data_IF_138217988525
#
_entry.id   IF_138217988525
#
_cell.length_a   1.000
_cell.length_b   1.000
_cell.length_c   1.000
_cell.angle_alpha   90.00
_cell.angle_beta   90.00
_cell.angle_gamma   90.00
#
_symmetry.space_group_name_H-M   'P 1'
#
loop_
_entity.id
_entity.type
_entity.pdbx_description
1 polymer ?
#
# COMPACT_ATOMS: atom_id res chain seq x y z
N UNK A 1 8.63 -19.87 -3.97
CA UNK A 1 8.98 -19.60 -5.25
C UNK A 1 8.24 -19.94 -6.37
N UNK A 2 7.54 -21.65 -6.74
CA UNK A 2 6.44 -21.50 -7.60
C UNK A 2 5.56 -20.13 -7.95
N UNK A 3 4.57 -19.25 -6.78
CA UNK A 3 3.95 -18.72 -7.39
C UNK A 3 4.67 -17.44 -7.89
N UNK A 4 5.85 -16.73 -7.59
CA UNK A 4 6.52 -16.09 -8.33
C UNK A 4 6.50 -16.10 -9.85
N UNK A 5 7.16 -17.39 -10.05
CA UNK A 5 7.65 -17.70 -10.87
C UNK A 5 6.24 -18.07 -11.84
N UNK A 6 5.10 -18.34 -11.24
CA UNK A 6 3.84 -18.12 -12.75
C UNK A 6 3.39 -16.93 -12.29
N UNK A 7 3.21 -15.93 -11.51
CA UNK A 7 3.29 -14.63 -11.55
C UNK A 7 4.34 -13.63 -13.18
N UNK A 8 5.26 -14.03 -12.30
CA UNK A 8 6.23 -13.22 -13.03
C UNK A 8 6.38 -13.89 -15.01
N UNK A 9 5.75 -15.29 -15.00
CA UNK A 9 5.47 -15.75 -16.44
C UNK A 9 4.06 -15.16 -16.92
N UNK A 10 3.09 -14.40 -15.82
CA UNK A 10 1.73 -13.82 -16.62
C UNK A 10 0.86 -15.43 -17.07
N UNK A 11 1.08 -16.49 -15.91
CA UNK A 11 0.54 -17.84 -15.54
C UNK A 11 -0.82 -17.39 -15.19
N UNK A 12 -1.87 -17.17 -15.40
CA UNK A 12 -3.14 -16.91 -14.31
C UNK A 12 -3.73 -17.91 -13.50
N UNK A 13 -3.89 -18.66 -14.63
CA UNK A 13 -4.74 -19.87 -13.95
C UNK A 13 -4.02 -20.53 -13.16
N UNK A 14 -2.64 -20.72 -13.11
CA UNK A 14 -2.00 -21.64 -12.58
C UNK A 14 -1.33 -21.00 -11.19
N UNK A 15 -1.68 -19.67 -11.26
CA UNK A 15 -1.20 -18.39 -9.93
C UNK A 15 -2.62 -18.36 -8.89
N UNK A 16 -3.89 -18.39 -9.68
CA UNK A 16 -4.55 -18.69 -9.04
C UNK A 16 -5.38 -20.31 -8.24
N UNK A 17 -5.04 -20.99 -8.75
CA UNK A 17 -5.08 -22.22 -8.28
C UNK A 17 -4.28 -22.41 -7.44
N UNK A 18 -3.16 -22.28 -7.34
CA UNK A 18 -1.84 -22.22 -6.58
C UNK A 18 -2.10 -21.48 -5.22
N UNK A 19 -2.60 -20.25 -5.50
CA UNK A 19 -3.20 -19.50 -4.05
C UNK A 19 -4.31 -20.06 -3.63
N UNK A 20 -5.08 -20.51 -4.24
CA UNK A 20 -6.47 -21.54 -3.62
C UNK A 20 -5.84 -22.58 -2.85
N UNK A 21 -4.68 -23.53 -3.31
CA UNK A 21 -3.93 -24.63 -2.52
C UNK A 21 -3.38 -24.34 -1.25
N UNK A 22 -2.62 -23.09 -1.34
CA UNK A 22 -1.90 -22.64 -0.32
C UNK A 22 -3.59 -21.77 0.77
N UNK A 23 -3.95 -21.52 0.11
CA UNK A 23 -4.79 -20.65 1.58
C UNK A 23 -5.52 -22.03 2.01
N UNK A 24 -6.28 -23.29 1.36
CA UNK A 24 -6.87 -24.35 1.63
C UNK A 24 -5.80 -25.10 2.44
N UNK A 25 -4.14 -24.88 2.65
CA UNK A 25 -3.41 -25.76 3.34
C UNK A 25 -3.43 -24.99 5.00
N UNK A 26 -3.95 -23.80 5.15
CA UNK A 26 -3.82 -23.23 6.11
C UNK A 26 -2.67 -22.16 6.15
N UNK A 27 -1.68 -21.77 4.96
CA UNK A 27 -0.50 -21.09 4.90
C UNK A 27 -0.95 -19.27 5.12
N UNK A 28 -0.56 -19.27 5.91
CA UNK A 28 -0.34 -17.33 5.98
C UNK A 28 -0.84 -16.87 4.73
N UNK A 29 -1.51 -16.04 4.67
CA UNK A 29 -2.09 -15.10 3.33
C UNK A 29 -0.68 -14.22 3.12
N UNK A 30 -0.02 -13.74 4.58
CA UNK A 30 0.81 -12.72 4.03
C UNK A 30 2.27 -12.68 2.86
N UNK A 31 2.49 -14.26 3.25
CA UNK A 31 3.39 -15.14 2.75
C UNK A 31 3.11 -15.20 0.85
N UNK A 32 1.73 -15.49 0.72
CA UNK A 32 1.14 -15.63 -0.60
C UNK A 32 1.36 -13.84 -1.09
N UNK A 33 0.98 -12.51 -0.33
CA UNK A 33 0.89 -11.41 -0.88
C UNK A 33 2.21 -11.26 -1.23
N UNK A 34 3.26 -11.45 -0.39
CA UNK A 34 4.89 -11.18 -0.73
C UNK A 34 5.20 -12.15 -1.70
N UNK A 35 4.83 -13.16 -1.97
CA UNK A 35 5.37 -13.83 -3.39
C UNK A 35 4.85 -13.36 -4.81
N UNK A 36 3.38 -12.81 -4.29
CA UNK A 36 3.06 -12.62 -6.20
C UNK A 36 3.41 -10.84 -5.55
N UNK A 37 3.98 -10.15 -4.87
CA UNK A 37 4.66 -9.00 -4.90
C UNK A 37 6.11 -9.26 -5.70
N UNK A 38 6.94 -9.98 -5.41
CA UNK A 38 8.35 -10.98 -5.72
C UNK A 38 8.12 -10.87 -7.16
N UNK A 39 6.85 -11.40 -7.56
CA UNK A 39 6.82 -11.94 -8.94
C UNK A 39 6.47 -10.33 -9.69
N UNK A 40 5.56 -9.86 -8.94
CA UNK A 40 5.31 -8.12 -10.17
C UNK A 40 6.21 -7.64 -10.44
N UNK A 41 7.55 -7.66 -9.28
CA UNK A 41 8.55 -7.15 -9.56
C UNK A 41 9.40 -7.37 -10.57
N UNK A 42 9.51 -8.58 -10.61
CA UNK A 42 10.43 -9.37 -11.98
C UNK A 42 9.07 -9.28 -13.33
N UNK A 43 7.86 -9.03 -13.42
CA UNK A 43 7.41 -8.19 -14.31
C UNK A 43 7.72 -7.00 -14.59
N UNK A 44 7.80 -6.49 -13.43
CA UNK A 44 8.49 -4.63 -14.29
C UNK A 44 9.33 -4.62 -14.44
N UNK A 45 11.16 -5.76 -13.54
CA UNK A 45 12.24 -5.97 -14.89
C UNK A 45 11.88 -6.33 -16.06
N UNK A 46 10.69 -7.47 -16.35
CA UNK A 46 10.92 -7.28 -17.87
C UNK A 46 10.54 -6.61 -18.15
N UNK A 47 9.66 -5.55 -18.19
CA UNK A 47 9.33 -4.68 -18.54
C UNK A 47 10.23 -3.42 -19.28
N UNK A 48 11.46 -3.28 -18.36
CA UNK A 48 12.34 -2.13 -18.51
C UNK A 48 13.21 -2.81 -19.20
N UNK A 49 13.66 -4.04 -19.38
CA UNK A 49 14.71 -4.83 -20.14
C UNK A 49 13.65 -5.26 -21.88
N UNK A 50 12.56 -4.55 -22.02
CA UNK A 50 11.85 -4.68 -23.20
C UNK A 50 11.37 -6.11 -23.64
N UNK A 51 11.78 -6.96 -22.35
CA UNK A 51 10.78 -8.39 -22.73
C UNK A 51 9.59 -8.62 -22.52
N UNK A 52 8.46 -7.62 -21.60
CA UNK A 52 7.32 -7.43 -21.71
C UNK A 52 7.15 -6.49 -22.64
N UNK A 53 5.78 -6.22 -22.66
CA UNK A 53 5.04 -4.61 -22.89
C UNK A 53 3.95 -4.45 -21.91
N UNK A 54 3.12 -2.75 -21.63
CA UNK A 54 2.52 -3.13 -21.57
C UNK A 54 1.35 -3.59 -21.03
N UNK A 55 1.16 -4.39 -22.15
CA UNK A 55 0.21 -5.86 -21.69
C UNK A 55 0.06 -6.71 -20.87
N UNK A 56 1.42 -6.71 -20.87
CA UNK A 56 2.18 -7.72 -19.39
C UNK A 56 2.30 -7.21 -18.00
N UNK A 57 1.72 -5.80 -18.14
CA UNK A 57 2.09 -5.06 -17.02
C UNK A 57 0.15 -5.41 -16.52
N UNK A 58 -0.64 -4.65 -17.16
CA UNK A 58 -1.91 -4.87 -17.38
C UNK A 58 -2.21 -6.28 -16.71
N UNK A 59 -2.12 -7.28 -17.51
CA UNK A 59 -1.90 -8.93 -17.25
C UNK A 59 -1.62 -8.97 -15.43
N UNK A 60 -0.87 -8.77 -14.83
CA UNK A 60 0.08 -9.67 -14.23
C UNK A 60 -0.82 -8.48 -12.79
N UNK A 61 -1.31 -6.91 -13.05
CA UNK A 61 -1.86 -6.48 -12.69
C UNK A 61 -3.23 -7.50 -12.63
N UNK A 62 -4.08 -8.03 -13.12
CA UNK A 62 -5.25 -8.28 -13.25
C UNK A 62 -5.23 -9.63 -12.22
N UNK A 63 -4.38 -10.43 -12.43
CA UNK A 63 -3.71 -11.71 -11.52
C UNK A 63 -3.77 -11.00 -10.42
N UNK A 64 -3.08 -10.59 -9.65
CA UNK A 64 -2.81 -9.76 -8.38
C UNK A 64 -4.41 -9.08 -7.50
N UNK A 65 -4.89 -8.80 -8.27
CA UNK A 65 -6.58 -7.73 -8.07
C UNK A 65 -7.10 -9.33 -7.70
N UNK A 66 -7.11 -10.71 -8.53
CA UNK A 66 -7.81 -11.78 -8.73
C UNK A 66 -6.89 -12.19 -7.15
N UNK A 67 -6.23 -12.35 -6.77
CA UNK A 67 -5.44 -12.88 -5.72
C UNK A 67 -5.54 -12.58 -4.42
N UNK A 68 -5.56 -10.81 -4.50
CA UNK A 68 -5.82 -10.24 -3.65
C UNK A 68 -7.85 -10.43 -3.18
N UNK A 69 -8.62 -10.77 -4.15
CA UNK A 69 -10.09 -11.31 -3.46
C UNK A 69 -9.87 -12.79 -3.15
N UNK A 70 -9.33 -13.62 -3.14
CA UNK A 70 -8.81 -14.71 -2.54
C UNK A 70 -8.37 -14.63 -1.62
N UNK A 71 -7.37 -13.68 -1.17
CA UNK A 71 -6.92 -13.76 0.24
C UNK A 71 -7.67 -12.96 1.15
N UNK A 72 -8.32 -11.78 0.61
CA UNK A 72 -9.60 -11.13 1.75
C UNK A 72 -10.00 -11.61 2.77
N UNK A 73 -10.69 -12.22 2.62
CA UNK A 73 -11.80 -12.87 3.65
C UNK A 73 -10.65 -14.03 4.37
N UNK A 74 -9.44 -14.33 4.08
CA UNK A 74 -8.29 -15.11 5.63
C UNK A 74 -7.65 -13.78 5.99
N UNK A 75 -7.26 -12.70 5.03
CA UNK A 75 -6.66 -11.43 5.93
C UNK A 75 -7.87 -11.18 7.05
N UNK A 76 -9.05 -11.03 6.92
CA UNK A 76 -10.28 -10.01 7.38
C UNK A 76 -10.55 -11.33 8.87
N UNK A 77 -9.76 -12.52 8.89
CA UNK A 77 -10.25 -13.84 9.83
C UNK A 77 -8.63 -13.71 10.83
N UNK A 78 -7.84 -12.66 10.33
CA UNK A 78 -6.93 -12.74 11.57
C UNK A 78 -6.39 -11.99 12.22
N UNK A 79 -7.77 -11.12 12.24
CA UNK A 79 -7.81 -9.44 13.21
C UNK A 79 -8.87 -9.44 13.62
N UNK A 80 -9.60 -9.33 14.76
CA UNK A 80 -10.48 -8.97 15.66
C UNK A 80 -9.98 -8.28 16.52
N UNK A 81 -9.89 -7.04 16.99
CA UNK A 81 -9.54 -6.06 17.74
C UNK A 81 -11.09 -5.87 18.37
N UNK A 82 -11.38 -5.81 19.87
CA UNK A 82 -12.77 -5.52 20.32
C UNK A 82 -12.67 -4.10 20.61
N UNK A 83 -11.30 -3.34 20.45
CA UNK A 83 -11.28 -1.82 20.21
C UNK A 83 -11.16 -0.91 19.49
N UNK A 84 -11.35 0.11 18.88
CA UNK A 84 -10.79 0.92 17.55
C UNK A 84 -9.36 1.47 18.04
N UNK A 85 -8.35 1.02 17.45
CA UNK A 85 -6.75 1.23 18.01
C UNK A 85 -6.62 2.63 17.65
N UNK A 86 -7.36 3.39 16.28
CA UNK A 86 -6.97 4.48 16.34
C UNK A 86 -7.72 4.71 14.75
N UNK A 87 -7.60 6.36 14.57
CA UNK A 87 -8.14 6.41 12.91
C UNK A 87 -6.97 7.04 12.12
N UNK A 88 -6.92 6.53 10.84
CA UNK A 88 -5.61 6.43 9.95
C UNK A 88 -6.63 7.01 8.44
N UNK A 89 -5.83 8.19 7.79
CA UNK A 89 -6.02 8.55 6.62
C UNK A 89 -5.24 8.30 5.62
N UNK A 90 -5.56 7.37 4.67
CA UNK A 90 -4.75 6.90 3.78
C UNK A 90 -5.19 6.93 2.25
N UNK A 91 -4.02 7.59 1.66
CA UNK A 91 -4.01 8.05 0.17
C UNK A 91 -3.08 7.84 -0.78
N UNK A 92 -2.77 7.76 -2.26
CA UNK A 92 -1.72 7.60 -2.98
C UNK A 92 -1.60 9.27 -3.27
N UNK A 93 -0.72 9.57 -3.19
CA UNK A 93 -0.42 11.27 -3.81
C UNK A 93 -0.63 11.46 -4.77
N UNK A 94 -0.97 12.65 -5.23
CA UNK A 94 -1.50 13.16 -6.57
C UNK A 94 -0.46 12.34 -7.90
N UNK A 95 -0.74 12.51 -8.89
CA UNK A 95 0.38 12.55 -9.66
C UNK A 95 0.69 10.76 -9.91
N UNK A 96 0.37 10.02 -8.86
CA UNK A 96 0.43 8.69 -8.90
C UNK A 96 -0.90 8.00 -8.59
N UNK A 97 -1.15 6.53 -8.91
CA UNK A 97 -2.35 5.70 -9.35
C UNK A 97 -2.07 4.60 -8.96
N UNK A 98 -0.38 3.87 -8.75
CA UNK A 98 -0.22 2.91 -8.14
C UNK A 98 -1.44 2.93 -6.36
N UNK A 99 -1.95 1.92 -6.40
CA UNK A 99 -3.01 1.63 -5.31
C UNK A 99 -2.68 0.41 -4.19
N UNK A 100 -1.73 -0.63 -5.21
CA UNK A 100 -1.46 -1.98 -4.21
C UNK A 100 -1.29 -2.06 -3.26
N UNK A 101 -0.33 -1.77 -2.96
CA UNK A 101 0.76 -1.62 -1.69
C UNK A 101 -0.07 -1.12 -0.93
N UNK A 102 -0.80 0.30 -1.16
CA UNK A 102 -1.69 1.20 -0.10
C UNK A 102 -3.19 0.31 0.09
N UNK A 103 -3.28 -0.57 -0.21
CA UNK A 103 -4.75 -1.36 -0.20
C UNK A 103 -4.67 -2.47 0.53
N UNK A 104 -3.34 -2.74 0.44
CA UNK A 104 -2.66 -4.09 1.32
C UNK A 104 -2.85 -3.62 2.99
N UNK A 105 -1.89 -2.39 2.76
CA UNK A 105 -1.62 -1.92 4.43
C UNK A 105 -3.10 -1.09 4.57
N UNK A 106 -3.89 -0.76 4.01
CA UNK A 106 -5.60 -0.70 4.68
C UNK A 106 -6.18 -1.95 5.16
N UNK A 107 -5.96 -2.98 4.35
CA UNK A 107 -6.21 -4.40 4.95
C UNK A 107 -5.89 -4.37 6.15
N UNK A 108 -4.63 -4.83 5.96
CA UNK A 108 -3.89 -5.17 7.32
C UNK A 108 -4.19 -4.30 8.66
N UNK A 109 -4.24 -2.99 8.57
CA UNK A 109 -4.53 -2.08 9.18
C UNK A 109 -6.05 -2.14 10.10
N UNK A 110 -6.78 -2.32 9.12
CA UNK A 110 -8.20 -2.55 9.25
C UNK A 110 -8.53 -3.81 10.16
N UNK A 111 -7.69 -5.11 9.39
CA UNK A 111 -7.55 -5.96 10.76
C UNK A 111 -6.96 -5.88 12.00
N UNK A 112 -5.79 -5.14 12.38
CA UNK A 112 -6.00 -4.50 14.00
C UNK A 112 -6.37 -3.40 14.21
N UNK A 113 -7.35 -3.48 13.87
CA UNK A 113 -8.51 -2.85 14.48
C UNK A 113 -8.99 -0.94 14.45
N UNK A 114 -7.47 -0.65 13.41
CA UNK A 114 -8.07 0.67 13.05
C UNK A 114 -8.86 0.98 12.25
N UNK A 115 -9.47 1.94 11.97
CA UNK A 115 -10.68 3.21 11.44
C UNK A 115 -9.99 3.74 10.08
N UNK A 116 -9.79 3.13 9.22
CA UNK A 116 -8.73 3.78 7.91
C UNK A 116 -10.02 4.45 7.13
N UNK A 117 -10.10 5.38 6.41
CA UNK A 117 -10.41 6.77 5.99
C UNK A 117 -9.44 6.25 4.45
N UNK A 118 -9.65 5.91 3.16
CA UNK A 118 -9.09 5.67 2.62
C UNK A 118 -9.41 6.91 1.17
N UNK A 119 -8.64 7.70 0.87
CA UNK A 119 -9.18 8.81 -0.31
C UNK A 119 -8.90 8.43 -1.33
N UNK A 120 -8.52 6.68 -1.90
CA UNK A 120 -8.26 6.48 -3.07
C UNK A 120 -6.80 6.77 -3.47
N UNK A 121 -6.83 6.95 -4.95
CA UNK A 121 -5.46 7.25 -5.58
C UNK A 121 -5.12 9.08 -6.34
N UNK A 122 -4.31 9.29 -6.65
CA UNK A 122 -4.13 10.46 -7.95
C UNK A 122 -4.76 11.72 -6.22
N UNK A 123 -4.39 11.51 -5.20
CA UNK A 123 -5.46 12.84 -4.04
C UNK A 123 -4.38 13.95 -4.27
N UNK A 124 -4.91 14.74 -4.04
CA UNK A 124 -4.42 16.69 -4.04
C UNK A 124 -4.23 16.77 -2.77
N UNK A 125 -3.11 17.01 -1.99
CA UNK A 125 -2.58 17.76 -1.17
C UNK A 125 -3.94 18.31 -0.25
N UNK A 126 -4.75 18.81 -0.47
CA UNK A 126 -5.95 20.10 -0.13
C UNK A 126 -6.76 18.86 0.42
N UNK A 127 -7.33 18.09 -0.80
CA UNK A 127 -7.90 16.38 0.01
C UNK A 127 -7.61 15.98 1.22
N UNK A 128 -6.10 15.92 1.46
CA UNK A 128 -5.31 15.34 2.41
C UNK A 128 -5.49 16.53 3.90
N UNK A 129 -5.69 17.71 3.46
CA UNK A 129 -5.78 18.42 4.84
C UNK A 129 -7.03 18.61 5.29
N UNK A 130 -8.09 18.70 3.93
CA UNK A 130 -9.53 18.55 4.60
C UNK A 130 -9.81 17.36 5.15
N UNK A 131 -9.61 16.46 4.48
CA UNK A 131 -9.57 15.06 5.78
C UNK A 131 -9.23 15.43 7.12
N UNK A 132 -7.89 15.18 7.28
CA UNK A 132 -7.26 15.75 8.40
C UNK A 132 -7.97 16.68 9.20
N UNK A 133 -8.72 17.62 8.94
CA UNK A 133 -9.10 18.41 9.12
C UNK A 133 -10.79 17.92 10.04
N UNK A 134 -11.16 17.35 9.12
CA UNK A 134 -12.45 16.48 9.66
C UNK A 134 -12.47 15.22 10.17
N UNK A 135 -11.85 14.83 9.77
CA UNK A 135 -11.55 13.24 10.39
C UNK A 135 -10.62 13.47 12.11
N UNK A 136 -9.58 14.65 12.11
CA UNK A 136 -8.84 14.48 12.84
C UNK A 136 -7.63 13.24 13.73
N UNK A 137 -7.30 12.46 12.23
CA UNK A 137 -6.47 11.42 12.57
C UNK A 137 -5.45 11.25 13.20
N UNK A 138 -5.19 9.84 13.84
CA UNK A 138 -3.78 9.76 14.62
C UNK A 138 -2.92 9.72 13.49
N UNK A 139 -3.23 9.31 12.55
CA UNK A 139 -2.29 8.64 11.27
C UNK A 139 -2.61 9.38 10.01
N UNK A 140 -1.17 9.99 9.38
CA UNK A 140 -1.99 10.16 7.73
C UNK A 140 -0.67 9.38 6.65
N UNK A 141 -0.96 8.27 6.26
CA UNK A 141 -0.11 7.58 5.16
C UNK A 141 -0.38 7.95 3.94
N UNK A 142 0.61 8.32 3.51
CA UNK A 142 0.70 9.05 1.97
C UNK A 142 1.60 7.82 1.21
N UNK A 143 1.03 7.22 0.28
CA UNK A 143 1.39 6.19 -0.70
C UNK A 143 2.10 7.01 -2.35
N UNK A 144 3.39 6.56 -2.63
CA UNK A 144 3.81 6.61 -3.73
C UNK A 144 4.72 5.74 -4.30
N UNK A 145 4.98 5.26 -5.31
CA UNK A 145 5.62 4.58 -6.02
C UNK A 145 7.14 4.94 -6.86
N UNK A 146 6.47 6.20 -7.69
CA UNK A 146 6.95 6.91 -8.88
C UNK A 146 7.75 7.87 -8.49
N UNK A 147 8.89 8.45 -8.84
CA UNK A 147 9.64 9.63 -8.48
C UNK A 147 9.04 11.21 -8.32
N UNK A 148 7.99 11.13 -9.22
CA UNK A 148 7.16 12.40 -10.02
C UNK A 148 6.43 12.06 -8.44
N UNK A 149 6.16 10.88 -7.48
CA UNK A 149 5.37 11.37 -6.36
C UNK A 149 5.57 12.33 -5.38
N UNK A 150 7.41 12.43 -5.53
CA UNK A 150 8.13 12.89 -4.10
C UNK A 150 7.65 14.45 -4.09
N UNK A 151 7.57 14.89 -4.71
CA UNK A 151 7.38 16.48 -4.72
C UNK A 151 5.78 16.58 -3.96
N UNK A 152 4.95 15.73 -5.00
CA UNK A 152 2.95 15.72 -4.42
C UNK A 152 3.23 15.32 -3.17
N UNK A 153 4.03 14.30 -2.35
CA UNK A 153 4.11 14.27 -1.35
C UNK A 153 4.69 15.17 -0.31
N UNK A 154 5.39 16.43 -0.26
CA UNK A 154 6.47 16.83 0.25
C UNK A 154 5.58 18.24 0.31
N UNK A 155 4.42 18.61 -0.58
CA UNK A 155 4.01 19.91 -0.56
C UNK A 155 2.55 19.25 0.16
N UNK A 156 2.03 17.89 0.19
CA UNK A 156 1.02 17.39 1.07
C UNK A 156 1.70 17.48 2.36
N UNK A 157 2.83 17.20 2.53
CA UNK A 157 3.33 17.13 4.31
C UNK A 157 3.64 18.35 4.66
N UNK A 158 3.95 19.68 3.81
CA UNK A 158 3.87 21.31 3.94
C UNK A 158 2.88 21.60 4.67
N UNK A 159 1.49 21.24 3.64
CA UNK A 159 0.66 21.85 4.39
C UNK A 159 -0.55 21.28 5.20
N UNK A 160 -0.32 19.93 5.01
CA UNK A 160 -0.46 19.17 6.75
C UNK A 160 -0.37 19.72 7.98
N UNK A 161 1.12 20.11 7.83
CA UNK A 161 2.20 20.77 8.91
C UNK A 161 1.78 22.02 9.17
N UNK A 162 1.54 22.89 8.07
CA UNK A 162 0.64 24.23 8.51
C UNK A 162 -0.18 23.99 9.00
N UNK A 163 -1.09 23.38 8.55
CA UNK A 163 -2.38 23.02 9.23
C UNK A 163 -3.11 22.93 10.53
N UNK A 164 -1.79 21.89 10.97
CA UNK A 164 -2.40 20.92 12.58
C UNK A 164 -1.30 22.00 13.09
N UNK A 165 -0.51 23.08 12.74
CA UNK A 165 0.51 23.53 13.76
C UNK A 165 0.30 23.45 14.59
N UNK A 166 -1.26 24.12 15.26
CA UNK A 166 -1.29 24.69 16.25
C UNK A 166 -2.48 23.95 16.87
N UNK A 167 -2.72 22.58 17.01
CA UNK A 167 -3.16 21.36 17.30
C UNK A 167 -2.64 20.83 18.37
N UNK A 168 -3.03 20.50 19.77
CA UNK A 168 -2.56 19.61 20.62
C UNK A 168 -1.54 18.89 20.51
N UNK A 169 -2.26 17.35 19.51
CA UNK A 169 -2.01 16.44 18.91
C UNK A 169 -1.89 16.98 17.28
N UNK A 170 -0.84 16.77 17.20
CA UNK A 170 -1.00 16.80 15.88
C UNK A 170 -0.77 15.00 15.03
N UNK A 171 -1.32 14.73 13.74
CA UNK A 171 -0.99 13.25 13.54
C UNK A 171 0.30 13.20 12.89
N UNK A 172 0.79 12.00 13.64
CA UNK A 172 2.02 11.10 12.49
C UNK A 172 1.66 11.11 11.24
N UNK A 173 2.69 11.39 10.33
CA UNK A 173 2.60 11.39 9.01
C UNK A 173 3.79 10.20 8.20
N UNK A 174 3.11 8.90 7.80
CA UNK A 174 4.14 8.05 7.25
C UNK A 174 3.79 8.28 5.96
N UNK A 175 5.35 8.23 5.07
CA UNK A 175 5.27 8.08 3.94
C UNK A 175 5.31 6.28 3.21
N UNK A 176 4.94 5.57 2.17
CA UNK A 176 5.19 4.46 1.73
C UNK A 176 5.60 4.16 0.46
N UNK A 177 5.84 3.07 -0.14
CA UNK A 177 6.39 3.07 -1.12
C UNK A 177 7.71 1.73 -1.52
N UNK A 178 7.61 1.21 -2.51
CA UNK A 178 8.94 0.44 -2.55
C UNK A 178 10.37 0.86 -2.72
N UNK A 179 10.31 2.21 -3.26
CA UNK A 179 11.55 2.89 -3.55
C UNK A 179 11.51 4.16 -2.53
N UNK A 180 10.70 4.12 -1.41
CA UNK A 180 11.40 4.94 -0.34
C UNK A 180 11.71 4.24 0.47
N UNK A 181 13.45 5.54 0.98
CA UNK A 181 14.60 5.11 1.99
C UNK A 181 14.95 6.01 3.14
N UNK A 182 14.86 6.24 3.80
CA UNK A 182 15.33 6.99 4.73
C UNK A 182 16.23 8.14 4.12
N UNK A 183 16.33 8.61 3.17
CA UNK A 183 17.14 9.46 2.83
C UNK A 183 16.34 10.73 1.82
N UNK A 184 14.99 9.65 1.06
CA UNK A 184 14.07 9.96 0.77
C UNK A 184 12.92 10.52 1.71
N UNK A 185 13.05 10.40 2.90
CA UNK A 185 11.70 10.61 4.13
C UNK A 185 12.23 12.09 4.49
N UNK A 186 13.73 11.84 4.20
CA UNK A 186 14.87 13.06 5.24
C UNK A 186 14.16 14.26 4.65
N UNK A 187 14.36 13.99 3.13
CA UNK A 187 13.82 14.81 1.92
C UNK A 187 12.22 15.54 2.06
N UNK A 188 11.90 14.55 2.33
CA UNK A 188 9.95 14.85 2.01
C UNK A 188 9.92 15.42 3.38
N UNK A 189 10.34 15.08 4.30
CA UNK A 189 10.12 15.54 5.59
C UNK A 189 8.86 14.58 6.61
N UNK A 190 8.76 13.64 6.43
CA UNK A 190 8.07 12.36 7.04
C UNK A 190 8.39 12.42 8.37
N UNK A 191 7.08 11.82 9.48
CA UNK A 191 7.79 11.21 10.46
C UNK A 191 8.56 9.96 10.71
N UNK A 192 7.96 9.06 10.01
CA UNK A 192 8.10 7.70 9.81
C UNK A 192 8.54 7.44 7.90
N UNK A 193 8.52 6.20 7.63
CA UNK A 193 8.91 5.73 6.24
C UNK A 193 8.44 4.31 5.99
N UNK A 194 8.48 3.67 5.41
CA UNK A 194 8.08 2.43 5.19
C UNK A 194 7.97 1.89 3.83
N UNK A 195 8.84 1.04 3.32
CA UNK A 195 8.99 0.16 1.61
C UNK A 195 7.91 -1.44 1.88
N UNK A 196 7.69 -2.03 2.55
CA UNK A 196 6.95 -2.85 2.80
C UNK A 196 5.66 -3.11 3.73
N UNK A 197 4.52 -3.21 3.25
CA UNK A 197 3.19 -3.61 3.94
C UNK A 197 3.16 -3.90 5.09
N UNK A 198 3.70 -4.92 5.41
CA UNK A 198 3.93 -5.34 7.03
C UNK A 198 4.46 -4.29 8.04
N UNK A 199 5.54 -3.76 7.32
CA UNK A 199 6.15 -2.93 8.35
C UNK A 199 5.48 -1.49 9.24
N UNK A 200 4.34 -1.43 7.75
CA UNK A 200 4.02 -0.27 7.86
C UNK A 200 2.75 -0.65 9.14
N UNK A 201 2.66 -2.10 9.60
CA UNK A 201 1.05 -2.36 10.59
C UNK A 201 2.12 -2.32 12.13
N UNK A 202 3.66 -2.67 11.92
CA UNK A 202 4.64 -2.73 12.87
C UNK A 202 4.80 -1.60 13.80
N UNK A 203 4.74 -0.10 13.01
CA UNK A 203 5.14 1.09 13.34
C UNK A 203 4.45 1.93 14.90
#
# INVERSE_FOLDING_TARGET
KLLVQYVSSLKEEESIELVRQRLSSGEDPLKIVHDCQEGMKLVGDQYNEGRYFIAGLIMAGEILRQVMELIGPALQSFGRAEEASGTIVLGTVQEDIHDLGKNIVKMLLSCHGFTVHDLGVDVPPEQFVDAAVKLKPDIIGLSGLISASYESMKSTISQLRYKTSKWSQRPYIIIGGSQIDAQISDIIGADYWVNEADAGVSL
#
